data_IF_433524345372
#
_entry.id   IF_433524345372
#
_cell.length_a   1.000
_cell.length_b   1.000
_cell.length_c   1.000
_cell.angle_alpha   90.00
_cell.angle_beta   90.00
_cell.angle_gamma   90.00
#
_symmetry.space_group_name_H-M   'P 1'
#
loop_
_entity.id
_entity.type
_entity.pdbx_description
1 polymer ?
#
# COMPACT_ATOMS: atom_id res chain seq x y z
N UNK A 1 -10.76 -1.10 9.56
CA UNK A 1 -11.38 -2.02 8.50
C UNK A 1 -10.80 -3.31 8.21
N UNK A 2 -11.28 -4.49 7.90
CA UNK A 2 -10.60 -5.76 7.87
C UNK A 2 -10.15 -5.99 6.70
N UNK A 3 -8.44 -6.06 6.26
CA UNK A 3 -8.24 -6.00 5.38
C UNK A 3 -8.67 -7.02 4.22
N UNK A 4 -9.28 -8.32 4.31
CA UNK A 4 -8.76 -8.87 3.68
C UNK A 4 -9.92 -9.06 2.58
N UNK A 5 -10.89 -8.04 3.10
CA UNK A 5 -12.07 -7.47 2.12
C UNK A 5 -11.63 -6.44 0.74
N UNK A 6 -10.22 -5.74 1.42
CA UNK A 6 -9.93 -5.08 0.51
C UNK A 6 -8.65 -5.06 -0.92
N UNK A 7 -9.35 -4.49 -1.84
CA UNK A 7 -8.70 -4.71 -3.27
C UNK A 7 -7.99 -3.66 -3.42
N UNK A 8 -7.13 -3.92 -4.01
CA UNK A 8 -5.87 -2.89 -4.24
C UNK A 8 -5.36 -3.08 -5.44
N UNK A 9 -6.23 -3.50 -6.41
CA UNK A 9 -5.95 -3.87 -8.10
C UNK A 9 -6.40 -2.77 -8.92
N UNK A 10 -5.47 -2.08 -9.43
CA UNK A 10 -5.24 -0.67 -10.19
C UNK A 10 -5.47 0.42 -9.31
N UNK A 11 -4.94 -0.14 -7.72
CA UNK A 11 -4.79 1.32 -7.03
C UNK A 11 -3.76 1.96 -7.83
N UNK A 12 -2.85 3.07 -6.95
CA UNK A 12 -1.96 3.78 -7.47
C UNK A 12 -1.32 3.91 -6.32
N UNK A 13 -0.03 3.55 -5.93
CA UNK A 13 1.05 4.27 -4.69
C UNK A 13 1.23 5.50 -5.06
N UNK A 14 1.15 6.18 -4.06
CA UNK A 14 1.39 7.72 -3.83
C UNK A 14 2.85 8.00 -3.12
N UNK A 15 2.95 7.36 -2.31
CA UNK A 15 4.23 7.27 -1.29
C UNK A 15 4.51 6.26 -0.29
N UNK A 16 5.65 6.68 0.03
CA UNK A 16 5.91 5.61 1.18
C UNK A 16 6.75 6.22 2.05
N UNK A 17 6.84 6.12 3.37
CA UNK A 17 7.49 7.03 4.92
C UNK A 17 7.63 5.71 5.63
N UNK A 18 9.18 5.72 5.73
CA UNK A 18 9.65 4.57 7.03
C UNK A 18 10.17 6.01 8.06
N UNK A 19 9.92 5.75 9.40
CA UNK A 19 10.40 5.74 10.36
C UNK A 19 10.81 5.01 10.85
N UNK A 20 12.46 4.47 10.73
CA UNK A 20 13.24 3.35 11.71
C UNK A 20 13.18 3.61 13.13
N UNK A 21 12.90 4.91 13.58
CA UNK A 21 13.16 4.69 15.07
C UNK A 21 12.31 4.99 15.74
N UNK A 22 10.82 4.88 15.27
CA UNK A 22 9.40 4.57 15.62
C UNK A 22 9.15 3.10 15.51
N UNK A 23 9.80 2.38 14.54
CA UNK A 23 9.58 1.33 13.99
C UNK A 23 8.58 1.17 12.50
N UNK A 24 7.84 2.23 11.94
CA UNK A 24 6.69 2.34 11.59
C UNK A 24 6.62 2.78 9.91
N UNK A 25 6.01 2.02 9.21
CA UNK A 25 6.21 2.50 7.50
C UNK A 25 4.42 3.23 7.38
N UNK A 26 4.81 3.60 6.79
CA UNK A 26 3.40 4.50 6.02
C UNK A 26 3.19 4.09 4.27
N UNK A 27 2.23 3.59 4.03
CA UNK A 27 1.81 3.41 2.46
C UNK A 27 0.88 4.31 2.05
N UNK A 28 0.94 5.11 1.44
CA UNK A 28 -0.18 6.29 0.84
C UNK A 28 -0.40 5.82 -0.19
N UNK A 29 -1.58 5.31 -0.63
CA UNK A 29 -2.10 4.83 -2.13
C UNK A 29 -3.68 5.80 -2.50
N UNK A 30 -4.31 5.49 -3.59
CA UNK A 30 -5.63 5.72 -3.83
C UNK A 30 -6.05 4.47 -5.12
N UNK A 31 -7.29 4.09 -4.16
CA UNK A 31 -8.09 2.82 -4.42
C UNK A 31 -9.63 2.88 -5.21
N UNK A 32 -10.23 1.81 -6.05
CA UNK A 32 -11.47 2.02 -5.82
C UNK A 32 -11.58 1.08 -4.74
N UNK A 33 -13.17 1.47 -3.64
CA UNK A 33 -13.69 1.20 -2.39
C UNK A 33 -14.47 -0.17 -3.11
N UNK A 34 -14.74 0.15 -4.33
CA UNK A 34 -15.47 -1.33 -4.75
C UNK A 34 -15.44 -1.29 -6.26
N UNK A 35 -15.72 -2.88 -6.61
CA UNK A 35 -15.52 -3.39 -8.28
C UNK A 35 -16.14 -2.15 -9.09
N UNK A 36 -17.79 -1.06 -8.51
CA UNK A 36 -18.38 -0.32 -9.46
C UNK A 36 -18.06 0.99 -9.10
N UNK A 37 -17.06 1.36 -8.41
CA UNK A 37 -16.28 2.78 -8.35
C UNK A 37 -15.75 3.02 -9.28
N UNK A 38 -15.82 4.08 -9.94
CA UNK A 38 -15.49 4.63 -10.99
C UNK A 38 -14.08 6.08 -10.79
N UNK A 39 -13.76 6.34 -9.27
CA UNK A 39 -12.92 6.60 -8.78
C UNK A 39 -12.16 6.35 -7.77
N UNK A 40 -10.81 7.14 -7.68
CA UNK A 40 -10.20 6.50 -6.69
C UNK A 40 -10.04 7.06 -5.51
N UNK A 41 -10.25 6.72 -4.03
CA UNK A 41 -10.14 7.11 -2.91
C UNK A 41 -8.32 7.18 -2.24
N UNK A 42 -8.25 8.22 -1.63
CA UNK A 42 -7.03 8.11 -0.59
C UNK A 42 -7.23 7.20 0.24
N UNK A 43 -5.85 6.61 0.39
CA UNK A 43 -5.88 5.82 2.07
C UNK A 43 -4.54 5.22 2.32
N UNK A 44 -4.49 4.99 3.54
CA UNK A 44 -3.39 4.74 3.91
C UNK A 44 -2.71 3.82 4.93
N UNK A 45 -1.83 2.56 4.69
CA UNK A 45 -1.67 1.39 5.33
C UNK A 45 -0.50 2.18 6.39
N UNK A 46 -0.73 1.68 7.52
CA UNK A 46 -0.35 2.32 8.83
C UNK A 46 0.43 0.88 9.19
N UNK A 47 1.99 0.65 9.01
CA UNK A 47 2.33 -0.51 9.70
C UNK A 47 3.39 -0.53 11.18
N UNK A 48 3.19 -1.15 11.92
CA UNK A 48 3.78 -0.85 13.46
C UNK A 48 4.88 -2.15 14.09
N UNK A 49 5.52 -1.85 14.35
CA UNK A 49 6.24 -2.62 14.81
C UNK A 49 7.20 -3.18 14.12
N UNK A 50 7.70 -2.33 13.08
CA UNK A 50 7.97 -3.25 11.67
C UNK A 50 9.48 -3.48 11.61
N UNK A 51 10.45 -4.88 11.43
CA UNK A 51 10.78 -5.56 11.82
C UNK A 51 11.83 -5.91 10.29
N UNK A 52 11.26 -5.64 9.16
CA UNK A 52 11.95 -5.61 7.63
C UNK A 52 10.96 -5.04 6.69
N UNK A 53 11.85 -3.89 6.25
CA UNK A 53 11.37 -3.35 4.98
C UNK A 53 11.92 -3.41 4.11
N UNK A 54 11.45 -3.55 2.63
CA UNK A 54 12.11 -4.27 1.41
C UNK A 54 11.59 -3.40 0.41
N UNK A 55 12.01 -2.37 -0.77
CA UNK A 55 11.39 -2.18 -1.74
C UNK A 55 12.56 -2.33 -2.48
N UNK A 56 12.04 -2.60 -4.04
CA UNK A 56 12.31 -3.10 -5.36
C UNK A 56 11.13 -2.41 -6.14
N UNK A 57 11.51 -1.47 -6.34
CA UNK A 57 10.65 -0.30 -8.00
C UNK A 57 11.34 0.20 -8.74
N UNK A 58 10.76 0.34 -10.00
CA UNK A 58 11.03 0.91 -11.15
C UNK A 58 10.41 1.77 -11.44
N UNK A 59 10.96 3.32 -11.21
CA UNK A 59 10.50 4.89 -11.17
C UNK A 59 9.70 4.97 -12.53
N UNK A 60 10.26 4.55 -13.79
CA UNK A 60 10.16 4.83 -15.39
C UNK A 60 8.91 4.40 -15.20
N UNK A 61 9.06 3.10 -14.89
CA UNK A 61 7.37 2.32 -15.13
C UNK A 61 6.29 2.64 -14.11
N UNK A 62 6.50 2.72 -12.83
CA UNK A 62 4.94 3.49 -12.10
C UNK A 62 4.67 4.82 -12.02
N UNK A 63 5.70 5.21 -12.69
CA UNK A 63 5.30 6.75 -13.79
C UNK A 63 4.28 6.75 -15.02
N UNK A 64 4.59 5.50 -15.47
CA UNK A 64 4.08 5.10 -16.81
C UNK A 64 2.56 4.52 -16.24
N UNK A 65 2.40 4.14 -15.40
CA UNK A 65 1.27 2.90 -14.94
C UNK A 65 0.51 4.16 -13.71
N UNK A 66 0.92 5.28 -13.72
CA UNK A 66 0.33 6.32 -12.65
C UNK A 66 -1.36 6.96 -12.68
N UNK A 67 -1.68 6.40 -14.04
CA UNK A 67 -3.08 7.16 -14.50
C UNK A 67 -3.45 5.48 -14.28
N UNK A 68 -3.27 4.44 -15.22
CA UNK A 68 -3.87 3.16 -15.17
C UNK A 68 -4.10 2.43 -13.55
N UNK A 69 -2.83 2.51 -12.66
CA UNK A 69 -2.86 1.99 -11.49
C UNK A 69 -1.29 1.28 -11.60
N UNK A 70 -0.76 1.49 -10.44
CA UNK A 70 0.93 0.41 -10.29
C UNK A 70 0.89 -0.55 -9.45
N UNK A 71 -0.10 -0.47 -8.54
CA UNK A 71 -0.39 -2.11 -8.01
C UNK A 71 -0.98 -2.50 -8.56
N UNK A 72 -0.48 -3.81 -8.63
CA UNK A 72 -1.53 -5.27 -9.21
C UNK A 72 -1.97 -5.98 -8.11
N UNK A 73 -1.41 -6.02 -6.57
CA UNK A 73 -1.80 -6.77 -5.77
C UNK A 73 -1.12 -6.74 -4.55
N UNK A 74 -2.43 -7.03 -3.29
CA UNK A 74 -1.49 -6.72 -2.16
C UNK A 74 -2.68 -8.60 -1.01
N UNK A 75 -0.97 -8.97 -0.65
CA UNK A 75 -1.30 -9.47 -0.05
C UNK A 75 -0.83 -9.61 1.69
N UNK A 76 -2.18 -9.12 2.68
CA UNK A 76 -1.86 -8.98 3.96
C UNK A 76 -1.11 -10.43 4.59
N UNK A 77 0.03 -10.10 5.03
CA UNK A 77 0.61 -11.39 6.28
C UNK A 77 -0.18 -11.46 7.40
N UNK A 78 -0.53 -12.62 8.00
CA UNK A 78 -0.74 -12.44 9.17
C UNK A 78 0.41 -12.65 10.27
N UNK A 79 0.27 -12.20 11.12
CA UNK A 79 1.12 -11.78 12.73
C UNK A 79 2.83 -12.34 12.49
N UNK A 80 4.04 -11.88 12.07
CA UNK A 80 4.90 -12.00 11.70
C UNK A 80 5.40 -12.62 10.29
N UNK A 81 4.44 -13.31 9.51
CA UNK A 81 4.83 -12.98 8.30
C UNK A 81 4.23 -11.58 7.58
N UNK A 82 5.39 -11.74 6.25
CA UNK A 82 5.10 -10.08 5.49
C UNK A 82 4.29 -9.92 4.94
N UNK A 83 3.76 -8.82 4.63
CA UNK A 83 2.87 -8.36 3.96
C UNK A 83 3.64 -7.97 2.50
N UNK A 84 2.82 -8.15 1.24
CA UNK A 84 3.78 -8.09 0.34
C UNK A 84 2.51 -7.07 -0.73
N UNK A 85 2.94 -6.04 -1.12
CA UNK A 85 2.38 -5.14 -2.24
C UNK A 85 3.31 -5.23 -3.27
N UNK A 86 2.27 -5.93 -4.54
CA UNK A 86 3.04 -6.22 -5.93
C UNK A 86 2.37 -4.99 -6.61
N UNK A 87 3.75 -4.45 -7.28
CA UNK A 87 3.89 -3.15 -8.14
C UNK A 87 4.51 -3.26 -9.50
N UNK A 88 3.74 -2.52 -10.10
CA UNK A 88 4.05 -2.94 -11.75
C UNK A 88 5.67 -2.63 -11.87
N UNK A 89 6.40 -3.65 -12.22
CA UNK A 89 8.02 -3.58 -12.08
C UNK A 89 8.44 -3.74 -10.97
N UNK A 90 7.77 -3.99 -9.86
CA UNK A 90 8.22 -4.04 -8.44
C UNK A 90 7.88 -4.94 -7.12
N UNK A 91 8.10 -4.77 -5.98
CA UNK A 91 7.83 -5.56 -4.61
C UNK A 91 8.07 -4.45 -3.44
N UNK A 92 7.04 -4.08 -3.02
CA UNK A 92 7.44 -3.51 -1.97
C UNK A 92 6.94 -4.79 -0.57
N UNK A 93 7.71 -4.96 0.44
CA UNK A 93 8.02 -6.46 1.52
C UNK A 93 7.75 -5.92 3.09
N UNK A 94 7.38 -6.43 3.62
CA UNK A 94 7.21 -5.34 5.09
C UNK A 94 6.92 -6.35 5.88
N UNK A 95 7.45 -6.65 6.86
CA UNK A 95 7.39 -7.71 8.07
C UNK A 95 7.00 -6.83 9.55
N UNK A 96 5.94 -6.83 9.69
CA UNK A 96 5.39 -5.91 10.98
C UNK A 96 4.40 -6.40 12.10
N UNK A 97 3.95 -6.33 12.99
CA UNK A 97 3.31 -6.49 14.10
C UNK A 97 1.75 -6.84 14.05
N UNK A 98 1.47 -5.53 13.16
CA UNK A 98 0.37 -5.05 12.49
C UNK A 98 0.19 -4.14 11.66
N UNK A 99 -0.98 -4.37 10.61
CA UNK A 99 -1.03 -2.96 9.46
C UNK A 99 -2.53 -2.85 10.22
N UNK A 100 -2.81 -1.37 9.44
CA UNK A 100 -4.26 -0.90 9.64
C UNK A 100 -4.39 -0.19 8.58
N UNK A 101 -5.67 -0.29 7.86
CA UNK A 101 -5.77 0.84 6.47
C UNK A 101 -6.90 2.02 7.20
N UNK A 102 -6.55 3.15 6.48
CA UNK A 102 -7.25 4.38 6.92
C UNK A 102 -7.83 5.40 5.70
N UNK A 103 -8.79 5.36 5.50
CA UNK A 103 -9.12 6.72 4.45
C UNK A 103 -8.82 7.40 4.62
N UNK A 104 -7.61 7.99 4.01
CA UNK A 104 -7.34 9.19 3.97
C UNK A 104 -8.75 10.82 3.80
N UNK A 105 -9.21 11.59 5.03
CA UNK A 105 -9.77 12.51 4.84
C UNK A 105 -9.28 12.92 3.77
N UNK A 106 -10.50 13.61 2.66
CA UNK A 106 -10.12 14.69 1.57
C UNK A 106 -10.08 16.30 2.60
N UNK A 107 -8.54 16.19 2.59
CA UNK A 107 -7.64 17.92 2.39
C UNK A 107 -8.44 18.47 1.76
N UNK A 108 -9.98 19.13 1.81
CA UNK A 108 -10.11 20.28 1.69
C UNK A 108 -9.82 21.71 1.02
#
# INVERSE_FOLDING_TARGET
>A
MDLSQLDFHDATLLGVCLDPVERTVEIRLAYYPSSQSRVRVPAVLNFRDVTRFNQISDMDVLQAHAGPGNITDFICGESQVASHLYLVGGLIEIAAASVTCSVAAETS
#
